data_IF_003636931692
#
_entry.id   IF_003636931692
#
_cell.length_a   1.000
_cell.length_b   1.000
_cell.length_c   1.000
_cell.angle_alpha   90.00
_cell.angle_beta   90.00
_cell.angle_gamma   90.00
#
_symmetry.space_group_name_H-M   'P 1'
#
loop_
_entity.id
_entity.type
_entity.pdbx_description
1 polymer ?
#
# COMPACT_ATOMS: atom_id res chain seq x y z
N UNK A 1 -8.10 -6.51 -14.86
CA UNK A 1 -7.79 -7.83 -13.98
C UNK A 1 -7.25 -8.70 -15.11
N UNK A 2 -5.67 -9.17 -15.34
CA UNK A 2 -6.05 -10.67 -16.16
C UNK A 2 -5.82 -11.88 -15.80
N UNK A 3 -6.09 -12.79 -16.24
CA UNK A 3 -6.56 -14.24 -15.82
C UNK A 3 -5.83 -15.10 -15.45
N UNK A 4 -4.37 -14.63 -15.26
CA UNK A 4 -3.23 -14.43 -14.24
C UNK A 4 -3.24 -14.28 -12.91
N UNK A 5 -3.97 -13.35 -12.44
CA UNK A 5 -4.32 -12.41 -11.49
C UNK A 5 -5.52 -13.17 -10.72
N UNK A 6 -6.42 -13.39 -11.75
CA UNK A 6 -7.80 -13.66 -10.77
C UNK A 6 -7.40 -15.33 -11.06
N UNK A 7 -6.45 -16.16 -11.68
CA UNK A 7 -5.84 -17.72 -11.19
C UNK A 7 -5.53 -17.54 -9.62
N UNK A 8 -4.96 -16.91 -9.30
CA UNK A 8 -3.46 -16.50 -8.14
C UNK A 8 -4.22 -16.01 -6.48
N UNK A 9 -5.65 -15.20 -7.41
CA UNK A 9 -6.49 -14.60 -6.25
C UNK A 9 -7.13 -16.00 -5.96
N UNK A 10 -7.84 -16.84 -6.85
CA UNK A 10 -8.83 -18.16 -6.38
C UNK A 10 -7.56 -18.62 -5.47
N UNK A 11 -6.24 -19.18 -6.23
CA UNK A 11 -5.84 -19.84 -5.82
C UNK A 11 -5.77 -19.46 -3.72
N UNK A 12 -5.47 -18.27 -3.63
CA UNK A 12 -5.08 -18.15 -2.26
C UNK A 12 -5.99 -17.83 -1.52
N UNK A 13 -7.14 -17.32 -2.43
CA UNK A 13 -8.44 -17.59 -1.60
C UNK A 13 -8.92 -18.60 -0.88
N UNK A 14 -8.88 -19.82 -1.17
CA UNK A 14 -8.71 -21.36 -1.24
C UNK A 14 -8.31 -21.60 0.15
N UNK A 15 -7.41 -20.68 0.77
CA UNK A 15 -6.10 -21.12 1.76
C UNK A 15 -6.39 -20.45 2.89
N UNK A 16 -7.74 -19.38 3.46
CA UNK A 16 -8.14 -18.60 3.90
C UNK A 16 -8.42 -19.62 5.25
N UNK A 17 -7.93 -19.29 6.35
CA UNK A 17 -8.52 -20.58 7.82
C UNK A 17 -9.13 -19.50 8.36
N UNK A 18 -9.34 -18.50 8.68
CA UNK A 18 -9.95 -17.30 9.91
C UNK A 18 -11.16 -16.68 8.97
N UNK A 19 -12.16 -16.92 9.47
CA UNK A 19 -13.46 -16.47 8.96
C UNK A 19 -13.50 -15.09 8.99
N UNK A 20 -12.41 -14.33 9.24
CA UNK A 20 -12.47 -13.14 9.98
C UNK A 20 -11.83 -12.18 8.46
N UNK A 21 -10.73 -12.92 8.14
CA UNK A 21 -9.61 -12.97 7.34
C UNK A 21 -10.53 -12.17 5.75
N UNK A 22 -10.17 -11.23 5.39
CA UNK A 22 -10.73 -10.96 3.65
C UNK A 22 -9.85 -10.28 3.10
N UNK A 23 -9.67 -10.10 1.43
CA UNK A 23 -8.69 -9.68 0.72
C UNK A 23 -9.81 -8.46 -0.14
N UNK A 24 -10.58 -7.86 0.30
CA UNK A 24 -11.19 -6.65 -0.47
C UNK A 24 -10.30 -6.68 -2.26
N UNK A 25 -11.23 -6.77 -3.25
CA UNK A 25 -10.79 -5.91 -4.46
C UNK A 25 -11.75 -4.87 -4.78
N UNK A 26 -11.09 -3.41 -4.81
CA UNK A 26 -11.82 -2.70 -5.30
C UNK A 26 -11.51 -2.11 -6.91
N UNK A 27 -12.55 -1.52 -7.76
CA UNK A 27 -12.63 -1.79 -9.22
C UNK A 27 -12.04 0.05 -8.85
N UNK A 28 -11.45 1.00 -9.50
CA UNK A 28 -10.66 2.47 -9.51
C UNK A 28 -11.53 2.71 -10.86
N UNK A 29 -10.89 4.15 -11.16
CA UNK A 29 -10.55 4.65 -11.74
C UNK A 29 -11.82 5.87 -12.41
N UNK A 30 -12.36 5.84 -13.17
CA UNK A 30 -13.94 7.19 -13.28
C UNK A 30 -13.12 8.38 -12.64
N UNK A 31 -13.91 9.11 -12.07
CA UNK A 31 -13.43 10.48 -11.35
C UNK A 31 -12.00 10.84 -10.85
N UNK A 32 -11.73 9.66 -10.52
CA UNK A 32 -10.56 9.17 -9.68
C UNK A 32 -9.11 9.27 -10.35
N UNK A 33 -9.41 8.58 -11.73
CA UNK A 33 -8.48 8.78 -12.52
C UNK A 33 -8.41 9.83 -13.66
N UNK A 34 -9.41 10.70 -13.51
CA UNK A 34 -9.20 12.04 -14.31
C UNK A 34 -9.00 12.94 -13.73
N UNK A 35 -8.31 12.92 -12.38
CA UNK A 35 -8.14 14.24 -11.97
C UNK A 35 -6.14 13.90 -12.22
N UNK A 36 -4.88 14.69 -12.82
CA UNK A 36 -3.93 14.63 -12.82
C UNK A 36 -3.01 14.15 -11.91
N UNK A 37 -2.13 13.16 -12.04
CA UNK A 37 -1.35 12.60 -11.00
C UNK A 37 -0.58 13.88 -10.52
N UNK A 38 -0.49 14.71 -10.79
CA UNK A 38 0.51 15.60 -10.04
C UNK A 38 -0.63 16.92 -9.38
N UNK A 39 -1.43 16.67 -9.49
CA UNK A 39 -2.41 17.47 -8.91
C UNK A 39 -2.42 17.89 -7.53
N UNK A 40 -2.51 16.17 -6.93
CA UNK A 40 -2.52 15.76 -5.44
C UNK A 40 -1.03 15.31 -4.81
N UNK A 41 -0.91 15.16 -3.60
CA UNK A 41 -0.18 14.33 -3.00
C UNK A 41 -0.28 12.71 -2.95
N UNK A 42 -1.79 12.38 -3.73
CA UNK A 42 -2.17 11.28 -3.83
C UNK A 42 -1.69 10.20 -5.33
N UNK A 43 -0.79 8.91 -5.13
CA UNK A 43 -0.35 8.03 -6.09
C UNK A 43 -1.18 6.91 -6.63
N UNK A 44 -0.80 6.67 -7.91
CA UNK A 44 -1.49 5.72 -8.27
C UNK A 44 -2.96 5.49 -8.98
N UNK A 45 -3.28 6.74 -9.47
CA UNK A 45 -4.91 7.14 -10.18
C UNK A 45 -4.74 6.18 -11.43
N UNK A 46 -4.19 5.51 -11.93
CA UNK A 46 -4.24 5.23 -13.42
C UNK A 46 -4.53 3.58 -13.02
N UNK A 47 -4.19 3.18 -11.54
CA UNK A 47 -4.46 1.97 -11.54
C UNK A 47 -5.93 1.32 -11.37
N UNK A 48 -6.39 0.18 -11.74
CA UNK A 48 -7.57 -0.30 -12.46
C UNK A 48 -8.40 -0.84 -11.20
N UNK A 49 -7.45 -1.52 -10.47
CA UNK A 49 -7.96 -1.92 -9.53
C UNK A 49 -7.09 -1.87 -7.76
N UNK A 50 -7.71 -1.95 -7.04
CA UNK A 50 -6.99 -2.11 -6.30
C UNK A 50 -7.07 -3.49 -5.18
N UNK A 51 -6.16 -3.65 -4.39
CA UNK A 51 -6.40 -4.96 -3.55
C UNK A 51 -5.73 -4.12 -2.01
N UNK A 52 -6.01 -4.83 -1.43
CA UNK A 52 -6.02 -5.11 0.80
C UNK A 52 -5.87 -6.38 0.73
N UNK A 53 -4.83 -7.05 1.37
CA UNK A 53 -4.86 -8.53 1.59
C UNK A 53 -4.66 -8.38 3.16
N UNK A 54 -5.70 -8.39 3.76
CA UNK A 54 -5.62 -8.68 5.38
C UNK A 54 -5.90 -9.83 6.19
N UNK A 55 -5.22 -10.17 6.94
CA UNK A 55 -5.47 -11.04 7.64
C UNK A 55 -5.57 -10.80 8.86
N UNK A 56 -7.01 -11.01 9.89
CA UNK A 56 -7.70 -11.02 10.66
C UNK A 56 -8.21 -12.50 11.49
N UNK A 57 -7.89 -12.14 12.78
CA UNK A 57 -8.36 -13.61 13.79
C UNK A 57 -8.69 -13.10 14.67
N UNK A 58 -9.45 -13.34 15.44
CA UNK A 58 -10.22 -13.54 16.88
C UNK A 58 -9.81 -13.51 18.22
N UNK A 59 -8.26 -14.40 17.98
CA UNK A 59 -7.37 -13.92 19.55
C UNK A 59 -6.07 -14.32 18.44
N UNK A 60 -4.81 -14.23 19.41
CA UNK A 60 -3.17 -14.49 18.84
C UNK A 60 -2.98 -15.84 18.04
N UNK A 61 -4.18 -17.00 18.27
CA UNK A 61 -3.82 -18.37 17.52
C UNK A 61 -4.45 -18.36 16.20
N UNK A 62 -3.74 -18.98 15.39
CA UNK A 62 -3.96 -18.75 14.13
C UNK A 62 -2.93 -17.84 13.29
N UNK A 63 -2.69 -16.25 13.89
CA UNK A 63 -2.29 -15.49 13.46
C UNK A 63 -1.34 -15.61 12.41
N UNK A 64 -0.22 -16.48 13.04
CA UNK A 64 0.91 -16.47 12.44
C UNK A 64 1.33 -17.16 10.63
N UNK A 65 -0.25 -17.67 10.53
CA UNK A 65 -0.40 -18.52 9.74
C UNK A 65 -1.26 -17.54 8.91
N UNK A 66 -2.29 -17.30 9.28
CA UNK A 66 -2.84 -15.56 8.31
C UNK A 66 -1.65 -14.68 7.89
N UNK A 67 -0.97 -14.40 8.74
CA UNK A 67 -0.09 -13.47 8.29
C UNK A 67 1.16 -14.25 7.13
N UNK A 68 1.18 -15.46 7.20
CA UNK A 68 2.18 -16.05 5.94
C UNK A 68 1.36 -16.07 4.93
N UNK A 69 0.19 -16.41 4.72
CA UNK A 69 -1.09 -16.15 4.33
C UNK A 69 -0.81 -14.81 3.13
N UNK A 70 -0.91 -13.46 3.96
CA UNK A 70 -0.82 -12.57 3.68
C UNK A 70 0.48 -11.99 3.08
N UNK A 71 1.25 -12.48 3.32
CA UNK A 71 2.61 -12.42 2.86
C UNK A 71 3.04 -12.90 1.20
N UNK A 72 2.74 -14.75 1.31
CA UNK A 72 2.76 -15.35 0.54
C UNK A 72 1.77 -14.95 -0.93
N UNK A 73 0.35 -14.12 -0.71
CA UNK A 73 -0.37 -13.69 -1.29
C UNK A 73 -0.06 -13.00 -2.40
N UNK A 74 0.47 -11.65 -1.47
CA UNK A 74 1.38 -10.43 -1.33
C UNK A 74 2.38 -10.30 -2.55
N UNK A 75 3.38 -11.36 -2.28
CA UNK A 75 3.98 -11.76 -3.28
C UNK A 75 3.82 -12.55 -4.60
N UNK A 76 3.26 -12.82 -4.52
CA UNK A 76 2.36 -14.00 -5.80
C UNK A 76 2.03 -12.64 -6.44
N UNK A 77 1.29 -11.81 -6.60
CA UNK A 77 0.78 -10.42 -6.99
C UNK A 77 2.08 -9.16 -7.28
N UNK A 78 2.88 -9.38 -6.73
CA UNK A 78 4.00 -8.44 -6.59
C UNK A 78 4.14 -8.27 -8.30
N UNK A 79 4.35 -9.27 -9.06
CA UNK A 79 4.85 -8.80 -10.42
C UNK A 79 3.77 -7.97 -11.29
N UNK A 80 2.68 -7.80 -10.95
CA UNK A 80 1.62 -6.94 -11.45
C UNK A 80 1.52 -5.79 -10.76
N UNK A 81 1.69 -5.25 -9.51
CA UNK A 81 1.58 -4.04 -8.90
C UNK A 81 1.74 -2.73 -9.57
N UNK A 82 1.12 -1.84 -9.95
CA UNK A 82 2.33 -0.65 -10.26
C UNK A 82 2.59 0.43 -9.09
N UNK A 83 1.39 -0.21 -7.88
CA UNK A 83 1.42 1.32 -7.12
C UNK A 83 0.95 0.69 -6.03
N UNK A 84 1.22 1.29 -4.43
CA UNK A 84 0.44 1.00 -3.30
C UNK A 84 -0.11 2.09 -2.82
N UNK A 85 -0.56 1.71 -1.61
CA UNK A 85 -1.83 2.68 -1.16
C UNK A 85 -1.04 3.01 0.27
N UNK A 86 -0.40 4.42 0.57
CA UNK A 86 0.12 4.46 1.73
C UNK A 86 -0.90 4.11 2.93
N UNK A 87 -2.11 4.50 3.18
CA UNK A 87 -3.03 4.27 4.18
C UNK A 87 -3.39 2.35 4.08
N UNK A 88 -2.60 1.71 3.60
CA UNK A 88 -2.52 0.03 3.50
C UNK A 88 -1.17 0.11 4.08
N UNK A 89 -0.40 1.13 4.27
CA UNK A 89 0.80 0.25 4.53
C UNK A 89 1.20 -0.07 6.10
N UNK A 90 2.27 -0.89 6.50
CA UNK A 90 2.39 -0.86 7.99
C UNK A 90 3.51 -0.20 8.09
N UNK A 91 4.59 -1.40 8.96
CA UNK A 91 5.70 -0.65 9.05
C UNK A 91 7.01 -1.08 8.21
N UNK A 92 7.06 -0.97 6.97
CA UNK A 92 7.66 -1.68 5.85
C UNK A 92 8.36 -0.58 5.07
N UNK A 93 9.03 0.56 6.28
CA UNK A 93 10.32 1.88 5.71
C UNK A 93 9.64 2.63 4.60
N UNK A 94 10.87 3.31 4.94
CA UNK A 94 10.87 4.64 4.08
C UNK A 94 11.06 4.27 2.36
N UNK A 95 11.63 3.16 2.35
CA UNK A 95 11.56 2.90 0.54
C UNK A 95 10.22 2.46 0.12
N UNK A 96 9.79 2.07 0.95
CA UNK A 96 7.87 1.81 0.25
C UNK A 96 7.11 2.93 0.82
N UNK A 97 7.16 4.10 1.53
CA UNK A 97 6.82 5.36 0.89
C UNK A 97 7.56 5.47 0.19
N UNK A 98 8.28 5.85 -0.58
CA UNK A 98 9.05 6.69 -1.55
C UNK A 98 8.23 5.99 -2.99
N UNK A 99 8.16 4.55 -2.76
CA UNK A 99 7.20 3.65 -4.02
C UNK A 99 6.00 4.28 -4.00
N UNK A 100 5.11 4.27 -2.69
CA UNK A 100 3.42 4.26 -2.57
C UNK A 100 3.41 6.41 -3.42
N UNK A 101 4.39 7.03 -3.34
CA UNK A 101 4.30 8.52 -3.54
C UNK A 101 4.91 8.49 -5.24
N UNK A 102 5.97 8.15 -5.62
CA UNK A 102 6.74 8.11 -6.22
C UNK A 102 7.71 8.85 -6.47
N UNK A 103 9.15 9.17 -6.80
CA UNK A 103 9.99 9.90 -6.80
C UNK A 103 9.45 11.48 -6.87
N UNK A 104 8.96 11.76 -7.82
CA UNK A 104 8.68 13.24 -8.50
C UNK A 104 7.83 13.95 -6.76
N UNK A 105 6.77 13.28 -6.49
CA UNK A 105 5.96 13.64 -5.38
C UNK A 105 6.54 13.27 -4.07
N UNK A 106 7.48 12.79 -3.83
CA UNK A 106 8.20 12.22 -2.42
C UNK A 106 9.20 13.76 -2.58
N UNK A 107 9.77 14.20 -3.57
CA UNK A 107 10.82 15.51 -3.27
C UNK A 107 9.94 16.30 -3.00
N UNK A 108 8.75 16.96 -3.49
CA UNK A 108 7.95 17.74 -3.06
C UNK A 108 7.34 17.54 -1.70
N UNK A 109 7.02 16.86 -1.52
CA UNK A 109 6.83 16.41 0.06
C UNK A 109 7.80 16.79 0.89
N UNK A 110 9.06 16.18 0.62
CA UNK A 110 9.98 16.47 1.45
C UNK A 110 10.47 17.88 1.54
N UNK A 111 10.31 18.49 0.60
CA UNK A 111 10.54 20.07 0.32
C UNK A 111 9.65 20.42 1.17
N UNK A 112 7.95 20.40 1.38
CA UNK A 112 7.20 21.14 2.26
C UNK A 112 7.33 20.50 3.74
N UNK A 113 7.79 19.20 3.49
CA UNK A 113 8.07 18.86 5.33
C UNK A 113 9.33 19.68 5.74
N UNK A 114 10.36 20.05 5.22
CA UNK A 114 11.76 21.23 5.34
C UNK A 114 11.09 22.02 6.13
N UNK A 115 9.84 22.90 4.88
CA UNK A 115 9.34 23.84 4.91
C UNK A 115 8.52 24.18 6.80
N UNK A 116 7.71 23.19 6.65
CA UNK A 116 6.44 23.01 7.94
C UNK A 116 7.00 22.35 9.23
N UNK A 117 7.61 21.14 8.94
CA UNK A 117 8.17 20.56 10.20
C UNK A 117 9.42 19.70 9.94
N UNK A 118 10.72 20.95 9.76
CA UNK A 118 12.06 20.67 10.10
C UNK A 118 12.75 19.93 10.87
N UNK A 119 12.00 19.55 12.65
CA UNK A 119 12.78 18.93 13.09
C UNK A 119 11.63 17.47 13.26
N UNK A 120 11.02 17.21 12.13
CA UNK A 120 9.89 16.30 12.41
C UNK A 120 8.87 15.33 13.39
N UNK A 121 8.93 16.39 13.83
CA UNK A 121 7.55 16.44 15.24
C UNK A 121 6.81 15.36 14.78
N UNK A 122 5.86 15.62 13.94
CA UNK A 122 4.99 14.39 13.25
C UNK A 122 5.67 13.72 12.65
N UNK A 123 5.88 12.40 13.30
CA UNK A 123 6.43 10.90 12.56
C UNK A 123 5.64 10.11 12.93
N UNK A 124 4.41 10.38 13.60
CA UNK A 124 3.62 8.77 13.64
C UNK A 124 2.98 8.44 12.48
N UNK A 125 3.58 8.58 11.66
CA UNK A 125 2.92 8.52 10.43
C UNK A 125 3.56 7.55 9.09
N UNK A 126 3.22 7.57 7.92
CA UNK A 126 3.89 7.28 6.88
C UNK A 126 5.15 8.32 5.90
N UNK A 127 6.04 7.96 7.42
CA UNK A 127 6.95 9.47 7.21
C UNK A 127 8.12 9.75 6.77
N UNK A 128 7.58 10.41 5.82
CA UNK A 128 8.90 11.73 4.87
C UNK A 128 9.73 12.39 6.25
N UNK A 129 10.96 12.01 5.88
CA UNK A 129 11.98 12.72 6.62
C UNK A 129 12.18 13.87 6.08
N UNK A 130 12.49 15.02 6.61
CA UNK A 130 13.13 16.44 6.11
C UNK A 130 14.24 16.30 5.45
N UNK A 131 15.48 15.26 6.10
CA UNK A 131 16.64 14.97 6.20
C UNK A 131 17.74 15.46 6.71
N UNK A 132 18.35 14.95 7.42
CA UNK A 132 19.28 15.47 8.68
C UNK A 132 20.32 16.47 8.01
N UNK A 133 19.81 17.78 8.61
CA UNK A 133 20.75 18.64 8.62
C UNK A 133 22.16 18.19 9.59
N UNK A 134 22.83 18.14 8.46
CA UNK A 134 24.23 18.00 8.96
C UNK A 134 24.80 19.44 9.37
#
# INVERSE_FOLDING_TARGET
LTDEVIDITVEHSLRIDSPLTAFPIWQLGGAVARVGEEETAFGGRSAGHTFNITAITETAEGFAEEREWVRSFWSALEPYHTSVYVNFLMEEGEERIRQAYGAKKYARLKSLKRRYDPDNLFRLNQNIRPDVTV
#
